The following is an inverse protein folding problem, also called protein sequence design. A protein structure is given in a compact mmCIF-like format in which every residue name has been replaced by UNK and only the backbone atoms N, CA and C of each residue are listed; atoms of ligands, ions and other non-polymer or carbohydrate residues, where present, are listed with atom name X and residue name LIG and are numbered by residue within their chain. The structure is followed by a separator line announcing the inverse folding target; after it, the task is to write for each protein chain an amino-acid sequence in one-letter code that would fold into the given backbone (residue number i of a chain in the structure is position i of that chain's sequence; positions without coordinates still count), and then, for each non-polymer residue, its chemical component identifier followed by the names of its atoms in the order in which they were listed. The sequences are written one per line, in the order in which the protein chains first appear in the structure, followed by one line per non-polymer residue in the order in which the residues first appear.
data_IF_109367811153
#
_entry.id   IF_109367811153
#
_cell.length_a   1.000
_cell.length_b   1.000
_cell.length_c   1.000
_cell.angle_alpha   90.00
_cell.angle_beta   90.00
_cell.angle_gamma   90.00
#
_symmetry.space_group_name_H-M   'P 1'
#
loop_
_entity.id
_entity.type
_entity.pdbx_description
1 polymer ?
#
# COMPACT_ATOMS: atom_id res chain seq x y z
N UNK A 1 -2.62 2.37 -3.25
CA UNK A 1 -1.68 3.36 -3.08
C UNK A 1 -0.93 3.74 -4.32
N UNK A 2 -1.19 4.85 -5.19
CA UNK A 2 -0.65 5.11 -6.25
C UNK A 2 0.31 6.26 -5.94
N UNK A 3 1.10 6.80 -6.48
CA UNK A 3 2.19 7.57 -6.21
C UNK A 3 1.41 8.59 -7.27
N UNK A 4 0.94 9.14 -6.88
CA UNK A 4 0.13 10.56 -7.70
C UNK A 4 0.70 11.98 -6.98
N UNK A 5 0.84 12.99 -7.64
CA UNK A 5 0.41 14.13 -6.87
C UNK A 5 0.32 14.74 -5.89
N UNK A 6 1.07 14.62 -4.30
CA UNK A 6 0.57 14.82 -3.53
C UNK A 6 -0.39 13.68 -2.76
N UNK A 7 0.24 12.06 -3.27
CA UNK A 7 -0.29 11.36 -3.00
C UNK A 7 -0.03 10.77 -0.94
N UNK A 8 0.76 11.92 -0.43
CA UNK A 8 0.77 11.67 1.00
C UNK A 8 -0.21 12.30 1.75
N UNK A 9 -0.36 13.50 1.60
CA UNK A 9 -1.43 14.50 1.58
C UNK A 9 -2.68 13.73 1.89
N UNK A 10 -3.28 13.19 0.25
CA UNK A 10 -4.38 12.21 0.17
C UNK A 10 -4.90 11.27 0.74
N UNK A 11 -3.55 10.24 1.06
CA UNK A 11 -3.37 9.12 1.92
C UNK A 11 -3.14 9.05 3.57
N UNK A 12 -2.80 10.91 3.95
CA UNK A 12 -2.75 10.78 5.64
C UNK A 12 -4.37 11.32 5.66
N UNK A 13 -4.42 12.75 4.62
CA UNK A 13 -6.10 13.11 5.17
C UNK A 13 -7.30 11.98 5.05
N UNK A 14 -7.00 10.42 4.00
CA UNK A 14 -7.89 9.86 4.60
C UNK A 14 -7.83 8.98 5.89
N UNK A 15 -6.64 8.43 6.26
CA UNK A 15 -6.40 7.69 7.30
C UNK A 15 -7.38 8.65 8.27
N UNK A 16 -7.00 10.03 8.22
CA UNK A 16 -7.71 11.25 9.38
C UNK A 16 -9.25 10.82 9.40
N UNK A 17 -9.85 10.74 8.13
CA UNK A 17 -11.19 10.80 7.86
C UNK A 17 -12.00 9.49 8.73
N UNK A 18 -11.03 8.24 8.01
CA UNK A 18 -11.29 7.22 9.12
C UNK A 18 -11.11 6.50 10.41
N UNK A 19 -10.01 7.51 11.46
CA UNK A 19 -10.39 7.56 12.80
C UNK A 19 -11.05 8.63 13.19
N UNK A 20 -11.36 9.39 12.79
CA UNK A 20 -12.53 10.59 13.13
C UNK A 20 -13.59 9.76 13.61
N UNK A 21 -13.78 8.95 11.85
CA UNK A 21 -15.42 7.88 12.42
C UNK A 21 -15.12 6.92 13.48
N UNK A 22 -14.02 6.00 13.16
CA UNK A 22 -13.66 4.63 14.12
C UNK A 22 -11.72 4.38 13.55
N UNK A 23 -12.02 3.37 15.06
CA UNK A 23 -10.50 3.19 15.02
C UNK A 23 -10.74 1.08 14.06
N UNK A 24 -10.07 1.33 12.86
CA UNK A 24 -10.11 0.05 12.41
C UNK A 24 -9.26 -1.26 13.46
N UNK A 25 -9.83 -2.64 13.69
CA UNK A 25 -9.17 -3.65 13.95
C UNK A 25 -7.66 -3.77 13.33
N UNK A 26 -7.41 -3.79 12.05
CA UNK A 26 -6.77 -4.15 11.23
C UNK A 26 -6.61 -3.29 10.20
N UNK A 27 -5.14 -2.86 9.41
CA UNK A 27 -5.50 -2.19 8.01
C UNK A 27 -3.73 -2.62 7.36
N UNK A 28 -4.56 -3.01 6.27
CA UNK A 28 -3.80 -3.53 4.84
C UNK A 28 -3.34 -2.59 3.95
N UNK A 29 -2.30 -2.20 3.81
CA UNK A 29 -1.21 -1.34 2.94
C UNK A 29 -0.86 -1.66 1.78
N UNK A 30 -1.41 -1.98 0.36
CA UNK A 30 -1.20 -1.79 -1.03
C UNK A 30 -1.14 -1.09 -1.66
N UNK A 31 -0.29 -1.31 -2.77
CA UNK A 31 -0.12 -0.58 -4.20
C UNK A 31 -0.37 -1.10 -5.00
N UNK A 32 -0.85 -0.20 -5.98
CA UNK A 32 -1.22 -0.17 -7.49
C UNK A 32 -0.80 -1.62 -8.33
N UNK A 33 -1.42 -2.18 -8.58
CA UNK A 33 -1.07 -3.29 -9.65
C UNK A 33 -1.46 -3.78 -10.47
N UNK A 34 -0.94 -3.94 -12.05
CA UNK A 34 -1.79 -4.24 -13.59
C UNK A 34 -1.40 -5.10 -13.42
N UNK A 35 -2.28 -6.45 -13.54
CA UNK A 35 -2.61 -7.96 -14.87
C UNK A 35 -2.39 -7.13 -16.17
N UNK A 36 -1.27 -7.57 -16.88
CA UNK A 36 -1.45 -7.50 -18.59
C UNK A 36 -2.45 -7.87 -19.05
N UNK A 37 -3.50 -8.95 -19.20
CA UNK A 37 -4.90 -8.53 -19.33
C UNK A 37 -5.61 -7.84 -18.69
N UNK A 38 -5.50 -6.82 -18.00
CA UNK A 38 -6.60 -5.69 -17.32
C UNK A 38 -5.68 -4.31 -18.27
N UNK A 39 -4.72 -4.44 -18.39
CA UNK A 39 -3.73 -3.24 -18.91
C UNK A 39 -4.42 -3.88 -20.78
N UNK A 40 -4.14 -4.77 -21.03
CA UNK A 40 -4.89 -4.45 -22.37
C UNK A 40 -6.14 -4.78 -22.87
N UNK A 41 -7.03 -4.71 -22.02
CA UNK A 41 -8.33 -4.38 -21.61
C UNK A 41 -9.05 -3.39 -21.48
N UNK A 42 -8.53 -2.51 -20.96
CA UNK A 42 -8.46 -1.28 -19.99
C UNK A 42 -8.32 0.14 -21.63
N UNK A 43 -9.54 0.85 -21.88
CA UNK A 43 -9.53 1.89 -22.39
C UNK A 43 -8.49 2.99 -21.96
N UNK A 44 -8.95 3.44 -20.74
CA UNK A 44 -7.82 4.54 -20.00
C UNK A 44 -7.04 3.65 -19.22
N UNK A 45 -5.07 4.16 -19.75
CA UNK A 45 -4.05 3.80 -19.66
C UNK A 45 -3.31 4.95 -19.01
N UNK A 46 -3.95 6.00 -18.63
CA UNK A 46 -3.76 7.21 -17.96
C UNK A 46 -2.71 6.59 -16.40
N UNK A 47 -3.28 5.27 -15.82
CA UNK A 47 -2.16 4.81 -14.64
C UNK A 47 -1.19 4.33 -14.85
N UNK A 48 -0.93 3.87 -16.35
CA UNK A 48 0.07 2.67 -16.25
C UNK A 48 1.22 3.17 -16.06
N UNK A 49 1.18 4.54 -16.28
CA UNK A 49 2.31 5.31 -16.05
C UNK A 49 3.52 5.14 -14.63
N UNK A 50 2.44 4.93 -13.59
CA UNK A 50 2.48 4.98 -12.26
C UNK A 50 3.65 2.82 -11.81
N UNK A 51 3.31 2.20 -12.92
CA UNK A 51 3.60 0.61 -12.84
C UNK A 51 4.97 1.16 -13.74
N UNK A 52 6.38 0.25 -12.58
CA UNK A 52 7.60 0.32 -13.55
C UNK A 52 8.21 -1.53 -13.36
N UNK A 53 7.80 -1.92 -11.94
CA UNK A 53 8.44 -2.92 -11.72
C UNK A 53 7.50 -4.55 -12.20
N UNK A 54 7.78 -5.59 -12.78
CA UNK A 54 7.25 -6.57 -13.08
C UNK A 54 7.17 -7.84 -12.27
N UNK A 55 6.38 -8.66 -12.03
CA UNK A 55 6.60 -9.72 -11.51
C UNK A 55 5.46 -10.58 -11.87
N UNK A 56 5.51 -11.93 -11.22
CA UNK A 56 4.62 -13.00 -11.37
C UNK A 56 3.31 -12.77 -11.42
N UNK A 57 2.93 -11.79 -10.97
CA UNK A 57 1.45 -11.10 -10.99
C UNK A 57 1.30 -10.37 -11.04
N UNK A 58 1.65 -10.09 -12.40
CA UNK A 58 1.71 -8.64 -13.17
C UNK A 58 2.53 -7.54 -12.82
N UNK A 59 2.63 -6.41 -13.39
CA UNK A 59 2.88 -5.07 -12.81
C UNK A 59 2.23 -4.77 -11.82
N UNK A 60 3.80 -4.00 -10.90
CA UNK A 60 3.70 -2.66 -10.11
C UNK A 60 4.08 -1.95 -9.98
N UNK A 61 3.46 -0.72 -8.73
CA UNK A 61 4.38 0.33 -8.63
C UNK A 61 6.25 0.18 -8.08
N UNK A 62 6.92 0.84 -8.40
CA UNK A 62 8.29 0.56 -8.72
C UNK A 62 8.46 0.69 -6.98
N UNK A 63 9.55 -0.31 -6.58
CA UNK A 63 9.96 -0.19 -4.90
C UNK A 63 10.20 0.80 -4.45
N UNK A 64 10.96 1.89 -4.64
CA UNK A 64 11.31 3.25 -3.93
C UNK A 64 10.09 3.74 -3.43
N UNK A 65 8.74 3.85 -4.44
CA UNK A 65 7.97 4.45 -4.25
C UNK A 65 7.05 3.97 -3.07
N UNK A 66 6.78 2.38 -3.31
CA UNK A 66 6.41 1.75 -2.52
C UNK A 66 6.77 1.72 -1.17
N UNK A 67 8.00 1.62 -0.95
CA UNK A 67 8.60 1.74 0.49
C UNK A 67 8.23 3.09 0.96
N UNK A 68 8.66 4.35 0.14
CA UNK A 68 8.49 5.94 1.13
C UNK A 68 6.56 5.58 1.13
N UNK A 69 5.85 5.25 0.37
CA UNK A 69 4.31 5.25 0.25
C UNK A 69 4.07 4.30 2.12
N UNK A 70 4.48 3.10 1.85
CA UNK A 70 4.47 2.59 3.22
C UNK A 70 5.38 3.09 4.27
N UNK A 71 5.98 3.60 4.31
CA UNK A 71 6.58 4.14 5.54
C UNK A 71 6.26 5.40 5.68
N UNK A 72 5.58 6.15 5.46
CA UNK A 72 4.85 7.02 5.42
C UNK A 72 3.77 6.94 6.16
N UNK A 73 3.13 6.18 5.60
CA UNK A 73 1.87 5.49 6.06
C UNK A 73 1.91 5.33 7.97
N UNK A 74 2.61 4.18 7.98
CA UNK A 74 3.67 2.99 8.85
C UNK A 74 3.80 3.97 10.06
N UNK A 75 4.28 5.22 9.25
CA UNK A 75 4.77 6.10 10.82
C UNK A 75 3.78 7.06 11.18
N UNK A 76 2.84 7.44 10.27
CA UNK A 76 1.93 8.27 10.45
C UNK A 76 0.88 7.93 11.47
N UNK A 77 0.74 6.60 10.95
CA UNK A 77 -0.55 5.78 11.93
C UNK A 77 -0.03 5.85 13.50
N UNK A 78 1.44 5.08 13.41
CA UNK A 78 2.24 5.32 14.59
C UNK A 78 2.52 6.29 15.70
N UNK A 79 2.41 7.17 14.69
CA UNK A 79 3.05 8.60 15.48
C UNK A 79 1.78 9.29 16.10
N UNK A 80 0.75 9.73 15.19
CA UNK A 80 -0.50 10.41 15.66
C UNK A 80 -1.71 9.27 15.98
N UNK A 81 -1.88 8.02 15.83
CA UNK A 81 -2.72 7.35 16.11
C UNK A 81 -2.73 6.16 16.90
N UNK A 82 -1.22 6.27 17.61
CA UNK A 82 -0.72 4.71 18.37
C UNK A 82 -0.80 3.32 17.53
N UNK A 83 -1.10 3.58 16.32
CA UNK A 83 -1.61 2.62 15.63
C UNK A 83 -0.60 1.51 14.85
N UNK A 84 -0.64 0.21 15.27
CA UNK A 84 0.40 -0.77 14.74
C UNK A 84 0.04 -2.21 13.76
N UNK A 85 -1.23 -2.29 13.89
CA UNK A 85 -1.96 -3.65 13.38
C UNK A 85 -2.04 -3.37 11.89
N UNK A 86 -1.02 -3.39 11.20
CA UNK A 86 -0.71 -3.05 9.95
C UNK A 86 0.25 -4.33 9.09
N UNK A 87 -0.82 -4.60 8.19
CA UNK A 87 -0.54 -5.23 7.11
C UNK A 87 0.28 -4.99 5.64
N UNK A 88 1.28 -5.57 4.53
CA UNK A 88 1.27 -5.66 3.37
C UNK A 88 0.42 -6.20 2.05
N UNK A 89 -0.30 -6.15 1.52
CA UNK A 89 -0.97 -6.59 0.48
C UNK A 89 0.39 -6.84 -0.55
N UNK A 90 0.50 -8.50 -0.73
CA UNK A 90 0.99 -9.27 -1.79
C UNK A 90 2.41 -9.10 -1.97
N UNK A 91 3.11 -8.40 -1.01
CA UNK A 91 4.43 -7.68 -0.80
C UNK A 91 5.64 -8.58 -0.60
N UNK A 92 7.15 -7.92 -1.02
CA UNK A 92 7.79 -9.14 -0.66
C UNK A 92 8.78 -9.61 0.09
N UNK A 93 9.34 -10.28 1.09
CA UNK A 93 9.69 -10.24 2.26
C UNK A 93 10.89 -9.17 2.51
N UNK A 94 11.47 -9.01 1.41
CA UNK A 94 12.53 -7.93 1.56
C UNK A 94 11.91 -6.51 2.12
N UNK A 95 10.78 -6.69 1.58
CA UNK A 95 9.72 -4.83 1.91
C UNK A 95 9.70 -5.25 3.34
N UNK A 96 8.88 -6.42 3.72
CA UNK A 96 8.47 -6.67 4.98
C UNK A 96 9.68 -6.50 6.08
N UNK A 97 10.90 -6.42 6.27
CA UNK A 97 11.72 -6.67 6.82
C UNK A 97 12.70 -5.09 6.83
N UNK A 98 12.39 -4.76 6.02
CA UNK A 98 12.69 -2.88 5.94
C UNK A 98 12.06 -1.99 6.54
N UNK A 99 10.66 -2.57 6.60
CA UNK A 99 9.56 -1.88 7.55
C UNK A 99 9.81 -2.35 9.23
N UNK A 100 9.93 -3.38 9.24
CA UNK A 100 10.10 -3.99 10.65
C UNK A 100 8.83 -4.11 10.61
N UNK A 101 8.36 -5.27 9.69
CA UNK A 101 7.33 -5.81 10.20
C UNK A 101 7.34 -7.07 10.54
N UNK A 102 6.57 -8.40 10.96
CA UNK A 102 6.67 -9.44 10.62
C UNK A 102 5.76 -10.41 9.95
N UNK A 103 6.32 -10.90 8.87
CA UNK A 103 5.68 -11.59 7.56
C UNK A 103 5.26 -13.01 8.34
N UNK A 104 5.78 -13.39 9.42
CA UNK A 104 4.90 -14.62 9.59
C UNK A 104 3.46 -14.50 10.81
N UNK A 105 3.73 -13.40 10.81
CA UNK A 105 2.12 -12.98 11.33
C UNK A 105 1.47 -12.46 10.89
N UNK A 106 1.73 -12.26 9.75
CA UNK A 106 0.29 -11.36 8.67
C UNK A 106 -0.98 -11.88 9.00
N UNK A 107 -1.73 -10.61 8.89
CA UNK A 107 -3.29 -10.64 9.29
C UNK A 107 -3.91 -9.59 8.09
N UNK A 108 -4.03 -9.98 7.16
CA UNK A 108 -4.37 -9.53 6.16
C UNK A 108 -6.16 -9.13 6.27
N UNK A 109 -6.66 -8.13 5.29
CA UNK A 109 -8.14 -7.60 5.41
C UNK A 109 -9.00 -8.94 4.34
N UNK A 110 -8.03 -10.06 3.51
CA UNK A 110 -8.87 -10.92 2.88
C UNK A 110 -8.64 -11.93 2.88
N UNK A 111 -7.74 -12.70 4.26
CA UNK A 111 -7.70 -13.87 5.10
C UNK A 111 -7.94 -13.76 6.62
N UNK A 112 -8.73 -14.94 6.83
CA UNK A 112 -9.20 -14.70 8.63
C UNK A 112 -8.12 -14.48 9.53
#
# INVERSE_FOLDING_TARGET
MVPIENWEKFYTDLIDLIFDSFIPERITLGSLRGLQSTINGVKDKSWVKYLSESSNWGKKVGINARLAMYKKLISYLSEKYNYSNVALCKETKALWRILKLDYKKIKCNCVW
#
